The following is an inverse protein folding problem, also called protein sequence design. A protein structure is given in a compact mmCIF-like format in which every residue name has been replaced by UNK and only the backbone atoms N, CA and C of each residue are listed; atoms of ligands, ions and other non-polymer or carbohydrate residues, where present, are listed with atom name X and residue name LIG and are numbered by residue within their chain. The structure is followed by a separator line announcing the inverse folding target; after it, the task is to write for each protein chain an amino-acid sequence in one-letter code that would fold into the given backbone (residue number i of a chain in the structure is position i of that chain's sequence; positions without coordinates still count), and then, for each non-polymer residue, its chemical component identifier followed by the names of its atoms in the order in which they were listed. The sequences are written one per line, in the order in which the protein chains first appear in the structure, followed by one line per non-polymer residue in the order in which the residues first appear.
data_IF_289163107122
#
_entry.id   IF_289163107122
#
_cell.length_a   1.000
_cell.length_b   1.000
_cell.length_c   1.000
_cell.angle_alpha   90.00
_cell.angle_beta   90.00
_cell.angle_gamma   90.00
#
_symmetry.space_group_name_H-M   'P 1'
#
loop_
_entity.id
_entity.type
_entity.pdbx_description
1 polymer ?
#
# COMPACT_ATOMS: atom_id res chain seq x y z
N UNK A 1 -10.70 -4.99 -26.96
CA UNK A 1 -11.69 -3.28 -27.44
C UNK A 1 -10.39 -2.34 -27.85
N UNK A 2 -11.16 -1.54 -28.67
CA UNK A 2 -10.28 -0.54 -29.07
C UNK A 2 -9.93 0.12 -27.65
N UNK A 3 -9.02 1.47 -27.67
CA UNK A 3 -8.55 1.96 -26.95
C UNK A 3 -9.83 3.41 -26.63
N UNK A 4 -10.32 3.63 -26.91
CA UNK A 4 -11.66 4.41 -27.50
C UNK A 4 -12.99 4.32 -26.11
N UNK A 5 -12.54 2.78 -26.50
CA UNK A 5 -13.91 1.97 -25.42
C UNK A 5 -13.66 2.07 -23.79
N UNK A 6 -12.18 1.57 -23.48
CA UNK A 6 -11.51 1.95 -22.49
C UNK A 6 -11.41 3.24 -21.77
N UNK A 7 -11.56 4.74 -22.52
CA UNK A 7 -11.46 5.98 -22.76
C UNK A 7 -13.29 6.03 -22.05
N UNK A 8 -13.97 5.51 -22.82
CA UNK A 8 -15.62 5.74 -22.83
C UNK A 8 -16.16 5.50 -20.95
N UNK A 9 -15.37 3.96 -20.86
CA UNK A 9 -15.93 3.15 -19.34
C UNK A 9 -15.02 3.83 -18.39
N UNK A 10 -13.99 4.67 -18.33
CA UNK A 10 -13.45 5.48 -17.96
C UNK A 10 -14.18 6.42 -17.47
N UNK A 11 -14.32 7.42 -18.72
CA UNK A 11 -15.51 8.22 -17.82
C UNK A 11 -16.51 8.29 -17.59
N UNK A 12 -17.24 7.16 -17.88
CA UNK A 12 -18.21 7.03 -17.18
C UNK A 12 -18.33 6.04 -15.89
N UNK A 13 -17.21 5.63 -15.66
CA UNK A 13 -16.81 4.66 -14.46
C UNK A 13 -17.31 3.43 -14.25
N UNK A 14 -17.01 3.09 -15.51
CA UNK A 14 -17.73 1.51 -15.69
C UNK A 14 -16.76 0.73 -16.54
N UNK A 15 -15.41 1.24 -16.59
CA UNK A 15 -14.02 0.62 -16.65
C UNK A 15 -14.16 -0.83 -15.66
N UNK A 16 -14.25 -2.15 -16.30
CA UNK A 16 -14.02 -3.98 -15.51
C UNK A 16 -12.97 -3.98 -14.79
N UNK A 17 -12.89 -4.98 -13.81
CA UNK A 17 -12.24 -5.10 -12.40
C UNK A 17 -10.79 -5.11 -13.05
N UNK A 18 -10.99 -6.19 -14.16
CA UNK A 18 -9.49 -6.18 -15.03
C UNK A 18 -9.44 -5.38 -16.49
N UNK A 19 -8.38 -4.61 -16.86
CA UNK A 19 -8.32 -4.03 -17.78
C UNK A 19 -6.65 -3.70 -18.37
N UNK A 20 -6.46 -4.48 -19.11
CA UNK A 20 -5.09 -4.71 -19.85
C UNK A 20 -5.22 -3.57 -21.13
N UNK A 21 -3.91 -2.77 -21.04
CA UNK A 21 -3.81 -1.54 -21.97
C UNK A 21 -2.46 -1.86 -22.45
N UNK A 22 -1.82 -1.78 -23.85
CA UNK A 22 -1.14 -1.83 -24.42
C UNK A 22 -0.93 -0.93 -25.53
N UNK A 23 0.24 0.23 -25.07
CA UNK A 23 0.18 1.70 -26.08
C UNK A 23 0.66 1.03 -27.57
N UNK A 24 0.43 1.88 -28.79
CA UNK A 24 0.72 1.43 -30.00
C UNK A 24 2.53 1.51 -30.11
N UNK A 25 2.99 1.22 -31.65
CA UNK A 25 4.52 1.49 -31.46
C UNK A 25 4.97 2.51 -31.40
N UNK A 26 4.19 4.08 -31.64
CA UNK A 26 5.11 4.88 -31.18
C UNK A 26 5.16 5.32 -29.37
N UNK A 27 4.17 4.83 -28.80
CA UNK A 27 3.95 5.65 -27.54
C UNK A 27 4.55 4.28 -26.36
N UNK A 28 5.18 2.89 -26.95
CA UNK A 28 5.18 1.46 -26.26
C UNK A 28 6.88 1.50 -25.73
N UNK A 29 7.76 2.66 -25.46
CA UNK A 29 8.37 3.01 -25.54
C UNK A 29 9.81 2.02 -26.47
N UNK A 30 9.52 1.39 -26.78
CA UNK A 30 10.51 0.68 -27.81
C UNK A 30 11.10 1.11 -29.29
N UNK A 31 10.25 2.15 -29.63
CA UNK A 31 11.06 2.27 -30.64
C UNK A 31 11.47 4.18 -31.48
N UNK A 32 12.85 4.12 -31.39
CA UNK A 32 13.16 5.36 -31.21
C UNK A 32 14.05 5.22 -30.09
N UNK A 33 14.96 6.61 -30.45
CA UNK A 33 16.07 6.96 -29.28
C UNK A 33 15.64 7.45 -27.87
N UNK A 34 16.49 7.09 -27.04
CA UNK A 34 16.37 7.91 -25.88
C UNK A 34 17.21 9.06 -25.78
N UNK A 35 16.25 10.21 -25.34
CA UNK A 35 15.55 9.87 -24.89
C UNK A 35 13.61 10.73 -25.60
N UNK A 36 13.80 10.48 -26.22
CA UNK A 36 12.77 10.48 -27.19
C UNK A 36 11.63 9.57 -26.91
N UNK A 37 12.05 8.66 -27.33
CA UNK A 37 11.06 7.24 -26.84
C UNK A 37 10.35 7.39 -25.74
N UNK A 38 11.09 7.52 -25.03
CA UNK A 38 11.04 7.28 -23.28
C UNK A 38 9.27 8.70 -23.06
N UNK A 39 9.77 9.98 -23.32
CA UNK A 39 9.21 10.94 -23.11
C UNK A 39 7.90 10.96 -23.47
N UNK A 40 8.10 10.39 -25.10
CA UNK A 40 6.38 9.91 -25.84
C UNK A 40 5.58 9.34 -25.03
N UNK A 41 5.99 8.06 -24.57
CA UNK A 41 5.63 6.96 -23.51
C UNK A 41 5.15 7.54 -22.41
N UNK A 42 6.16 8.35 -21.34
CA UNK A 42 5.74 8.92 -20.47
C UNK A 42 4.46 10.33 -20.34
N UNK A 43 4.60 10.96 -21.78
CA UNK A 43 3.62 11.82 -22.29
C UNK A 43 2.22 11.49 -22.69
N UNK A 44 2.29 10.03 -22.95
CA UNK A 44 0.77 9.33 -23.49
C UNK A 44 0.47 8.71 -22.19
N UNK A 45 0.98 8.04 -21.22
CA UNK A 45 0.82 8.10 -20.13
C UNK A 45 0.02 8.33 -19.15
N UNK A 46 0.53 9.46 -18.60
CA UNK A 46 0.52 11.31 -18.05
C UNK A 46 -1.24 11.21 -18.62
N UNK A 47 -1.45 11.64 -20.15
CA UNK A 47 -2.66 11.98 -20.86
C UNK A 47 -3.79 11.39 -20.60
N UNK A 48 -3.03 10.02 -20.80
CA UNK A 48 -4.42 8.65 -21.28
C UNK A 48 -4.76 7.98 -20.19
N UNK A 49 -4.20 7.82 -19.19
CA UNK A 49 -3.83 6.74 -17.99
C UNK A 49 -3.86 8.10 -16.74
N UNK A 50 -2.80 8.40 -16.72
CA UNK A 50 -2.92 8.80 -14.94
C UNK A 50 -3.55 10.23 -14.61
N UNK A 51 -3.84 10.76 -15.59
CA UNK A 51 -4.43 11.94 -15.30
C UNK A 51 -5.79 11.42 -15.16
N UNK A 52 -6.64 10.84 -15.99
CA UNK A 52 -7.78 10.34 -15.92
C UNK A 52 -8.27 9.45 -14.86
N UNK A 53 -7.40 8.32 -15.00
CA UNK A 53 -7.53 7.06 -13.75
C UNK A 53 -7.06 7.50 -11.98
N UNK A 54 -5.81 8.21 -12.41
CA UNK A 54 -5.53 8.37 -11.01
C UNK A 54 -7.07 9.81 -10.31
N UNK A 55 -7.24 10.32 -10.97
CA UNK A 55 -8.75 11.13 -10.46
C UNK A 55 -10.05 10.38 -10.36
N UNK A 56 -10.26 8.44 -10.96
CA UNK A 56 -11.50 8.11 -11.18
C UNK A 56 -11.62 8.24 -9.76
N UNK A 57 -12.84 8.51 -9.12
CA UNK A 57 -13.61 7.94 -7.49
C UNK A 57 -13.49 6.64 -7.22
N UNK A 58 -13.36 5.46 -8.19
CA UNK A 58 -13.48 4.20 -7.69
C UNK A 58 -12.02 3.34 -8.11
N UNK A 59 -11.40 4.08 -8.63
CA UNK A 59 -9.87 3.68 -8.21
C UNK A 59 -9.43 4.67 -7.48
N UNK A 60 -9.29 5.49 -7.18
CA UNK A 60 -8.79 6.09 -5.83
C UNK A 60 -9.70 5.49 -4.16
N UNK A 61 -10.37 4.51 -4.19
CA UNK A 61 -10.82 3.62 -3.00
C UNK A 61 -10.36 2.30 -3.50
N UNK A 62 -10.15 1.81 -4.41
CA UNK A 62 -9.57 0.22 -4.12
C UNK A 62 -8.93 -0.13 -5.59
N UNK A 63 -8.53 0.98 -6.34
CA UNK A 63 -7.64 0.61 -7.66
C UNK A 63 -6.26 0.01 -7.43
N UNK A 64 -5.93 -0.66 -8.57
CA UNK A 64 -4.53 -0.94 -8.41
C UNK A 64 -4.07 -0.70 -10.23
N UNK A 65 -3.06 0.64 -10.43
CA UNK A 65 -2.23 0.21 -11.51
C UNK A 65 -1.37 -0.50 -11.87
N UNK A 66 -0.79 -1.12 -12.41
CA UNK A 66 0.67 -2.46 -12.63
C UNK A 66 1.15 -1.35 -13.99
N UNK A 67 2.25 -0.82 -14.06
CA UNK A 67 2.53 -0.07 -15.61
C UNK A 67 4.13 -1.26 -15.17
N UNK A 68 4.75 -1.86 -16.25
CA UNK A 68 5.44 -2.89 -16.74
C UNK A 68 5.83 -2.33 -18.06
N UNK A 69 7.46 -2.64 -18.43
CA UNK A 69 8.18 -3.38 -20.14
C UNK A 69 8.18 -4.80 -19.83
N UNK A 70 7.52 -5.21 -20.78
CA UNK A 70 7.88 -6.81 -20.91
C UNK A 70 9.09 -7.31 -21.16
N UNK A 71 10.38 -6.02 -21.44
CA UNK A 71 11.39 -7.38 -21.16
C UNK A 71 12.75 -6.13 -21.29
N UNK A 72 13.73 -6.37 -21.04
CA UNK A 72 14.80 -5.60 -20.77
C UNK A 72 16.42 -6.14 -21.57
N UNK A 73 17.73 -5.64 -21.58
CA UNK A 73 18.99 -6.66 -22.16
C UNK A 73 19.55 -7.04 -20.58
N UNK A 74 19.85 -8.07 -21.05
CA UNK A 74 20.71 -8.96 -20.37
C UNK A 74 21.40 -8.24 -19.28
N UNK A 75 21.86 -7.55 -19.95
CA UNK A 75 22.97 -6.14 -19.13
C UNK A 75 22.48 -5.81 -17.69
N UNK A 76 20.98 -5.27 -17.91
CA UNK A 76 20.45 -4.68 -17.19
C UNK A 76 20.32 -5.57 -15.28
N UNK A 77 20.79 -6.66 -15.37
CA UNK A 77 20.67 -7.20 -14.35
C UNK A 77 22.25 -6.42 -13.21
N UNK A 78 22.48 -5.72 -13.27
CA UNK A 78 23.46 -4.76 -13.03
C UNK A 78 23.04 -3.91 -11.48
N UNK A 79 23.46 -3.92 -9.95
CA UNK A 79 24.73 -4.29 -9.69
C UNK A 79 25.05 -6.27 -9.83
N UNK A 80 23.89 -6.87 -9.70
CA UNK A 80 24.02 -8.85 -9.50
C UNK A 80 24.72 -9.08 -10.81
N UNK A 81 25.74 -9.42 -10.27
CA UNK A 81 26.87 -10.58 -11.80
C UNK A 81 26.36 -11.66 -12.70
N UNK A 82 24.91 -11.88 -11.70
CA UNK A 82 23.89 -13.01 -12.34
C UNK A 82 22.64 -12.61 -11.57
N UNK A 83 21.64 -12.37 -12.96
CA UNK A 83 20.45 -12.45 -13.03
C UNK A 83 19.66 -13.60 -12.08
N UNK A 84 18.99 -13.49 -10.96
CA UNK A 84 18.44 -14.76 -10.33
C UNK A 84 18.01 -15.84 -11.03
N UNK A 85 18.10 -16.97 -11.32
CA UNK A 85 17.50 -18.01 -11.83
C UNK A 85 16.17 -18.27 -11.46
N UNK A 86 15.18 -18.05 -12.83
CA UNK A 86 14.07 -18.01 -12.23
C UNK A 86 13.30 -19.45 -12.08
N UNK A 87 12.60 -20.16 -10.83
CA UNK A 87 12.78 -20.95 -9.86
C UNK A 87 11.51 -21.87 -11.33
N UNK A 88 10.96 -21.70 -11.68
CA UNK A 88 10.58 -22.62 -12.66
C UNK A 88 10.98 -22.45 -14.30
N UNK A 89 12.01 -22.43 -14.44
CA UNK A 89 12.73 -22.71 -15.93
C UNK A 89 13.75 -23.80 -15.93
N UNK A 90 13.87 -24.22 -15.44
CA UNK A 90 15.00 -25.49 -15.75
C UNK A 90 14.66 -26.79 -16.58
N UNK A 91 13.69 -27.25 -17.21
CA UNK A 91 13.45 -28.07 -18.51
C UNK A 91 13.17 -27.49 -19.72
N UNK A 92 12.91 -26.33 -19.96
CA UNK A 92 12.69 -25.80 -20.90
C UNK A 92 13.39 -24.89 -22.39
N UNK A 93 14.62 -24.43 -20.81
CA UNK A 93 15.84 -23.81 -21.85
C UNK A 93 16.78 -24.23 -21.61
N UNK A 94 16.99 -24.73 -22.81
CA UNK A 94 18.52 -25.57 -23.19
C UNK A 94 19.47 -24.43 -23.08
N UNK A 95 20.72 -24.13 -22.44
CA UNK A 95 21.86 -23.16 -23.10
C UNK A 95 22.01 -22.17 -22.32
N UNK A 96 20.72 -21.22 -22.89
CA UNK A 96 20.46 -19.72 -23.07
C UNK A 96 20.31 -18.84 -21.97
N UNK A 97 19.45 -19.67 -21.27
CA UNK A 97 18.70 -19.09 -19.77
C UNK A 97 19.54 -19.09 -18.68
N UNK A 98 20.79 -19.27 -18.52
CA UNK A 98 21.60 -19.05 -17.50
C UNK A 98 21.17 -17.63 -16.77
N UNK A 99 20.84 -16.85 -17.60
CA UNK A 99 20.46 -14.88 -17.41
C UNK A 99 18.64 -14.54 -17.10
N UNK A 100 17.78 -14.57 -15.99
CA UNK A 100 16.81 -14.18 -16.15
C UNK A 100 16.91 -12.70 -17.25
N UNK A 101 15.98 -12.71 -17.66
CA UNK A 101 15.60 -11.43 -18.76
C UNK A 101 15.45 -10.14 -18.35
N UNK A 102 16.50 -9.66 -18.06
CA UNK A 102 16.96 -8.17 -17.39
C UNK A 102 16.20 -7.58 -16.27
N UNK A 103 16.40 -6.35 -15.57
CA UNK A 103 15.61 -6.08 -14.71
C UNK A 103 14.98 -4.81 -15.38
N UNK A 104 13.48 -5.09 -15.55
CA UNK A 104 12.57 -4.48 -16.10
C UNK A 104 12.30 -3.25 -15.11
N UNK A 105 11.70 -2.17 -15.50
CA UNK A 105 10.87 -1.41 -14.53
C UNK A 105 9.23 -1.77 -14.69
N UNK A 106 8.97 -1.29 -13.12
CA UNK A 106 7.84 -1.87 -12.95
C UNK A 106 7.39 -1.23 -11.37
N UNK A 107 6.27 -0.58 -11.92
CA UNK A 107 5.59 0.70 -10.95
C UNK A 107 4.11 0.30 -10.71
N UNK A 108 4.05 0.12 -9.37
CA UNK A 108 2.57 -0.10 -8.72
C UNK A 108 2.53 0.96 -8.16
N UNK A 109 0.72 1.51 -8.83
CA UNK A 109 0.43 2.59 -8.31
C UNK A 109 -1.49 2.54 -7.82
N UNK A 110 -1.76 3.09 -6.48
CA UNK A 110 -3.15 3.07 -6.11
C UNK A 110 -3.17 3.36 -4.54
N UNK A 111 -4.20 3.72 -3.95
CA UNK A 111 -4.77 3.80 -2.54
C UNK A 111 -4.03 3.26 -1.87
N UNK A 112 -3.99 1.77 -1.98
CA UNK A 112 -3.26 0.69 -1.08
C UNK A 112 -1.63 0.53 -1.41
N UNK A 113 -1.20 1.14 -1.73
CA UNK A 113 0.76 1.30 -2.66
C UNK A 113 1.37 2.82 -1.43
N UNK A 114 2.02 1.95 -0.70
CA UNK A 114 3.03 3.02 -0.08
C UNK A 114 3.38 3.97 -0.74
N UNK A 115 3.47 4.64 -0.66
CA UNK A 115 4.12 6.24 -1.62
C UNK A 115 5.73 6.48 -1.14
N UNK A 116 6.43 6.58 -2.58
CA UNK A 116 7.91 6.84 -2.32
C UNK A 116 8.50 5.26 -1.98
N UNK A 117 7.76 4.07 -2.73
CA UNK A 117 8.55 2.67 -1.99
C UNK A 117 9.21 2.04 -2.76
N UNK A 118 10.41 2.10 -2.70
CA UNK A 118 11.18 0.95 -3.90
C UNK A 118 11.42 -0.91 -2.83
N UNK A 119 10.70 -1.92 -3.35
CA UNK A 119 11.00 -2.69 -3.11
C UNK A 119 12.44 -3.88 -2.96
N UNK A 120 12.75 -3.98 -2.36
CA UNK A 120 14.05 -4.89 -2.61
C UNK A 120 13.83 -6.07 -2.62
N UNK A 121 12.12 -6.59 -2.69
CA UNK A 121 12.31 -8.13 -2.98
C UNK A 121 12.86 -8.25 -4.77
N UNK A 122 13.18 -9.63 -4.91
CA UNK A 122 12.96 -9.65 -6.73
C UNK A 122 11.59 -9.90 -7.06
N UNK A 123 11.06 -9.22 -7.75
CA UNK A 123 9.76 -9.84 -8.63
C UNK A 123 10.25 -10.31 -9.97
N UNK A 124 9.10 -11.27 -10.40
CA UNK A 124 8.98 -11.52 -12.03
C UNK A 124 7.79 -11.65 -12.82
N UNK A 125 7.30 -11.74 -13.84
CA UNK A 125 5.91 -11.29 -14.46
C UNK A 125 4.86 -12.34 -13.84
N UNK A 126 5.28 -13.05 -13.22
CA UNK A 126 4.29 -14.42 -12.48
C UNK A 126 4.10 -13.44 -11.64
N UNK A 127 4.61 -13.05 -10.63
CA UNK A 127 4.47 -11.92 -9.63
C UNK A 127 3.42 -10.93 -9.78
N UNK A 128 3.75 -10.28 -11.00
CA UNK A 128 2.59 -9.51 -11.51
C UNK A 128 1.17 -10.14 -11.76
N UNK A 129 1.20 -11.30 -12.49
CA UNK A 129 0.09 -12.19 -12.30
C UNK A 129 -0.42 -12.63 -10.80
N UNK A 130 0.25 -12.77 -10.39
CA UNK A 130 -0.19 -13.39 -8.70
C UNK A 130 -0.42 -12.51 -7.97
N UNK A 131 0.02 -11.08 -8.36
CA UNK A 131 -0.32 -10.12 -7.55
C UNK A 131 -1.99 -9.61 -8.22
N UNK A 132 -2.40 -9.48 -9.47
CA UNK A 132 -3.55 -9.43 -10.23
C UNK A 132 -4.44 -10.00 -9.75
N UNK A 133 -4.70 -11.61 -9.58
CA UNK A 133 -5.20 -12.72 -9.54
C UNK A 133 -5.86 -12.53 -7.59
N UNK A 134 -4.67 -11.71 -7.09
CA UNK A 134 -5.08 -11.55 -5.94
C UNK A 134 -5.95 -10.50 -5.53
N UNK A 135 -5.39 -8.89 -6.76
CA UNK A 135 -6.18 -7.88 -6.32
C UNK A 135 -8.04 -8.19 -6.82
N UNK A 136 -8.14 -9.39 -7.55
CA UNK A 136 -9.12 -9.77 -8.08
C UNK A 136 -10.12 -10.82 -7.31
N UNK A 137 -9.68 -10.97 -6.04
CA UNK A 137 -9.71 -11.56 -4.78
C UNK A 137 -9.89 -13.20 -4.88
N UNK A 138 -9.03 -13.71 -6.18
CA UNK A 138 -8.41 -15.26 -6.26
C UNK A 138 -7.50 -15.75 -5.16
N UNK A 139 -7.99 -16.92 -4.80
CA UNK A 139 -7.24 -17.52 -3.69
C UNK A 139 -6.67 -18.77 -4.25
N UNK A 140 -6.66 -18.89 -5.48
CA UNK A 140 -6.25 -20.15 -5.99
C UNK A 140 -5.66 -19.89 -7.31
N UNK A 141 -4.62 -19.97 -6.83
CA UNK A 141 -3.23 -19.73 -8.18
C UNK A 141 -3.19 -20.84 -9.24
N UNK A 142 -2.95 -20.44 -10.28
CA UNK A 142 -2.08 -21.75 -11.40
C UNK A 142 -0.89 -22.39 -10.89
N UNK A 143 -0.54 -23.59 -11.24
CA UNK A 143 0.40 -24.51 -10.79
C UNK A 143 1.71 -23.75 -11.01
N UNK A 144 2.57 -23.33 -10.17
CA UNK A 144 4.25 -22.22 -10.74
C UNK A 144 4.09 -21.26 -9.61
N UNK A 145 2.35 -20.73 -9.45
CA UNK A 145 2.66 -19.63 -8.40
C UNK A 145 2.55 -19.48 -7.16
N UNK A 146 2.94 -20.79 -6.56
CA UNK A 146 2.63 -20.62 -5.43
C UNK A 146 3.45 -20.40 -4.45
N UNK A 147 4.83 -20.48 -4.96
CA UNK A 147 5.88 -19.91 -4.24
C UNK A 147 6.35 -18.19 -4.72
N UNK A 148 6.05 -17.43 -5.84
CA UNK A 148 6.09 -16.46 -6.18
C UNK A 148 5.95 -15.42 -5.48
N UNK A 149 6.57 -14.87 -4.89
CA UNK A 149 6.38 -13.46 -4.14
C UNK A 149 5.06 -12.41 -5.24
N UNK A 150 4.15 -12.48 -4.43
CA UNK A 150 3.14 -10.83 -4.84
C UNK A 150 3.90 -9.67 -4.31
N UNK A 151 3.96 -8.42 -5.30
CA UNK A 151 3.75 -7.21 -4.52
C UNK A 151 3.90 -6.45 -3.26
N UNK A 152 2.75 -7.07 -2.43
CA UNK A 152 2.55 -7.01 -1.34
C UNK A 152 2.12 -6.46 -0.66
N UNK A 153 1.45 -5.22 -1.65
CA UNK A 153 0.86 -3.86 -1.47
C UNK A 153 -0.74 -4.17 -1.35
N UNK A 154 -1.38 -5.33 -2.41
CA UNK A 154 -2.62 -5.92 -2.04
C UNK A 154 -3.41 -6.59 -0.89
N UNK A 155 -2.51 -6.55 0.40
CA UNK A 155 -2.55 -6.71 1.63
C UNK A 155 -3.26 -5.21 2.45
N UNK A 156 -2.89 -4.21 1.99
CA UNK A 156 -3.49 -3.11 2.71
C UNK A 156 -5.14 -3.29 3.47
N UNK A 157 -5.55 -3.58 4.89
CA UNK A 157 -6.50 -3.87 4.79
C UNK A 157 -7.41 -2.59 5.07
N UNK A 158 -6.46 -1.06 5.82
CA UNK A 158 -7.24 0.08 6.03
C UNK A 158 -7.38 0.46 4.77
N UNK A 159 -9.21 0.77 4.87
CA UNK A 159 -9.66 1.67 3.63
C UNK A 159 -9.13 3.07 4.27
N UNK A 160 -9.22 3.82 2.99
CA UNK A 160 -8.58 5.47 2.78
C UNK A 160 -6.98 5.48 4.22
N UNK A 161 -5.95 4.97 3.84
CA UNK A 161 -5.01 4.75 4.54
C UNK A 161 -3.94 5.84 4.60
N UNK A 162 -3.76 7.05 3.27
CA UNK A 162 -3.78 7.78 3.08
C UNK A 162 -4.44 9.38 3.94
N UNK A 163 -5.99 9.02 4.39
CA UNK A 163 -6.53 9.56 4.64
C UNK A 163 -7.31 10.58 3.43
N UNK A 164 -7.07 10.51 2.76
CA UNK A 164 -7.31 11.73 1.73
C UNK A 164 -8.91 11.97 1.03
N UNK A 165 -9.58 10.58 1.77
CA UNK A 165 -11.03 10.69 1.55
C UNK A 165 -11.79 11.14 3.24
N UNK A 166 -10.66 12.37 3.55
CA UNK A 166 -11.44 12.99 4.41
C UNK A 166 -11.41 11.74 5.75
N UNK A 167 -12.85 12.58 6.59
CA UNK A 167 -12.92 11.31 8.04
C UNK A 167 -13.64 9.99 7.02
N UNK A 168 -13.92 9.66 5.80
CA UNK A 168 -14.20 8.04 5.20
C UNK A 168 -13.49 6.68 6.03
N UNK A 169 -14.20 6.14 6.40
CA UNK A 169 -13.63 5.04 6.91
C UNK A 169 -12.61 5.03 8.22
N UNK A 170 -12.94 6.39 8.95
CA UNK A 170 -11.96 6.77 10.17
C UNK A 170 -12.84 7.24 11.13
N UNK A 171 -12.77 7.02 12.20
CA UNK A 171 -13.82 7.83 13.58
C UNK A 171 -12.66 7.86 14.52
N UNK A 172 -13.27 8.94 15.48
CA UNK A 172 -12.30 9.66 16.37
C UNK A 172 -13.19 8.98 17.66
N UNK A 173 -11.91 8.80 18.32
CA UNK A 173 -12.33 8.30 19.76
C UNK A 173 -11.39 9.77 21.04
N UNK A 174 -11.98 10.50 21.41
CA UNK A 174 -11.81 11.73 22.18
C UNK A 174 -11.55 12.88 21.47
N UNK A 175 -10.17 13.83 21.45
CA UNK A 175 -10.08 14.58 20.54
C UNK A 175 -8.93 14.00 19.37
N UNK A 176 -9.43 13.64 18.70
CA UNK A 176 -8.97 12.95 17.75
C UNK A 176 -9.69 13.91 15.93
N UNK A 177 -9.06 13.80 15.11
CA UNK A 177 -10.00 14.66 13.97
C UNK A 177 -8.96 14.20 12.32
N UNK A 178 -9.89 13.97 11.34
CA UNK A 178 -8.67 14.04 10.36
C UNK A 178 -9.03 15.80 9.58
N UNK A 179 -7.65 16.42 9.84
CA UNK A 179 -7.30 17.52 9.53
C UNK A 179 -7.05 17.59 7.74
N UNK A 180 -7.26 19.08 7.13
CA UNK A 180 -6.91 18.96 5.60
C UNK A 180 -5.70 19.86 5.65
N UNK A 181 -4.24 20.34 5.97
CA UNK A 181 -3.80 21.23 5.65
C UNK A 181 -2.41 20.97 4.42
N UNK A 182 -1.93 21.87 3.08
CA UNK A 182 -0.84 21.72 2.50
C UNK A 182 -0.06 21.68 3.32
N UNK A 183 1.08 20.63 3.28
CA UNK A 183 2.06 20.79 4.16
C UNK A 183 1.94 20.67 5.11
N UNK A 184 0.86 19.93 6.09
CA UNK A 184 0.11 19.24 7.02
C UNK A 184 0.35 18.05 7.15
N UNK A 185 0.17 17.25 6.10
CA UNK A 185 0.23 16.12 5.82
C UNK A 185 2.01 15.17 5.52
N UNK A 186 1.86 14.40 5.36
CA UNK A 186 3.66 13.81 5.13
C UNK A 186 3.37 13.71 3.21
N UNK A 187 2.29 13.16 3.09
CA UNK A 187 1.96 12.74 1.18
C UNK A 187 0.32 13.07 0.80
N UNK A 188 -0.36 14.26 0.18
CA UNK A 188 -1.56 14.51 0.22
C UNK A 188 -1.58 15.98 0.56
N UNK A 189 -2.75 16.05 1.46
CA UNK A 189 -3.40 17.14 2.04
C UNK A 189 -4.19 16.85 3.49
N UNK A 190 -4.36 15.57 4.11
CA UNK A 190 -5.13 15.00 4.67
C UNK A 190 -4.22 14.20 5.67
N UNK A 191 -4.48 14.25 7.02
CA UNK A 191 -4.02 13.58 7.59
C UNK A 191 -4.99 13.49 9.15
N UNK A 192 -4.63 12.33 10.14
CA UNK A 192 -5.16 12.37 11.43
C UNK A 192 -4.36 13.33 12.31
N UNK A 193 -5.25 14.40 12.65
CA UNK A 193 -4.63 14.98 14.03
C UNK A 193 -5.28 15.05 15.57
N UNK A 194 -4.59 14.67 16.42
CA UNK A 194 -4.69 14.01 17.43
C UNK A 194 -4.30 15.08 18.78
N UNK A 195 -5.18 15.50 19.69
CA UNK A 195 -4.66 16.70 20.80
C UNK A 195 -4.97 15.97 21.98
N UNK A 196 -3.72 15.76 22.70
CA UNK A 196 -4.00 15.72 24.14
C UNK A 196 -4.08 16.32 24.92
N UNK A 197 -4.98 16.67 25.71
CA UNK A 197 -5.25 17.83 26.59
C UNK A 197 -4.61 17.91 27.91
N UNK A 198 -3.70 17.02 28.54
CA UNK A 198 -3.12 16.46 29.84
C UNK A 198 -3.23 15.05 30.13
N UNK A 199 -2.41 14.99 31.19
CA UNK A 199 -2.36 13.72 31.90
C UNK A 199 -4.22 13.05 31.93
N UNK A 200 -4.44 12.31 31.82
CA UNK A 200 -5.40 11.31 31.98
C UNK A 200 -6.41 11.09 30.75
N UNK A 201 -5.44 12.36 29.23
CA UNK A 201 -6.22 12.06 28.10
C UNK A 201 -5.45 11.22 27.28
N UNK A 202 -6.37 10.16 26.28
CA UNK A 202 -6.34 9.74 25.60
C UNK A 202 -6.92 9.51 24.16
N UNK A 203 -6.44 10.34 23.28
CA UNK A 203 -7.16 10.98 22.18
C UNK A 203 -6.59 9.45 20.63
N UNK A 204 -7.64 8.84 20.57
CA UNK A 204 -7.50 7.82 19.32
C UNK A 204 -8.12 7.77 18.14
N UNK A 205 -7.69 7.72 17.11
CA UNK A 205 -7.94 7.68 15.55
C UNK A 205 -8.24 6.40 15.23
N UNK A 206 -9.45 5.69 14.69
CA UNK A 206 -9.55 4.20 15.02
C UNK A 206 -10.04 3.64 12.94
N UNK A 207 -9.62 2.98 12.88
CA UNK A 207 -10.01 2.49 11.17
C UNK A 207 -11.28 1.81 11.53
N UNK A 208 -12.05 2.08 10.38
CA UNK A 208 -13.55 2.43 10.38
C UNK A 208 -14.50 1.59 9.38
N UNK A 209 -15.60 1.17 9.45
CA UNK A 209 -16.00 0.80 7.58
C UNK A 209 -16.86 2.02 7.06
N UNK A 210 -17.65 2.25 6.21
CA UNK A 210 -18.04 2.80 5.33
C UNK A 210 -19.28 3.42 6.23
N UNK A 211 -19.79 3.09 7.58
CA UNK A 211 -20.65 3.41 8.76
C UNK A 211 -19.85 3.99 9.46
N UNK A 212 -18.54 4.38 9.82
CA UNK A 212 -18.13 4.72 10.98
C UNK A 212 -18.00 4.19 12.32
N UNK A 213 -17.74 2.36 12.11
CA UNK A 213 -18.05 1.57 13.05
C UNK A 213 -16.31 1.12 13.09
N UNK A 214 -16.07 0.60 14.20
CA UNK A 214 -14.92 -0.21 14.84
C UNK A 214 -14.71 -1.22 13.33
N UNK A 215 -13.91 -0.93 13.00
CA UNK A 215 -13.56 -2.29 11.86
C UNK A 215 -13.09 -3.30 12.56
N UNK A 216 -13.09 -4.87 12.98
CA UNK A 216 -12.08 -6.33 13.47
C UNK A 216 -12.04 -7.20 12.13
N UNK A 217 -10.94 -7.23 11.63
CA UNK A 217 -10.47 -7.83 10.77
C UNK A 217 -10.08 -9.55 11.03
N UNK A 218 -10.73 -10.04 10.51
CA UNK A 218 -10.71 -11.51 11.29
C UNK A 218 -9.31 -12.06 10.88
N UNK A 219 -8.26 -13.01 11.68
CA UNK A 219 -7.03 -13.34 11.88
C UNK A 219 -6.93 -15.06 12.02
N UNK A 220 -6.28 -15.46 11.83
CA UNK A 220 -6.04 -17.54 12.54
C UNK A 220 -4.57 -17.29 13.26
N UNK A 221 -4.52 -18.39 14.24
CA UNK A 221 -3.60 -18.62 14.56
C UNK A 221 -2.42 -18.63 13.63
N UNK A 222 -1.31 -18.33 14.06
CA UNK A 222 0.33 -18.43 13.06
C UNK A 222 -0.03 -17.13 11.65
N UNK A 223 -1.14 -16.75 11.46
CA UNK A 223 -0.80 -15.49 10.83
C UNK A 223 -0.05 -14.39 11.28
N UNK A 224 0.82 -13.49 10.53
CA UNK A 224 1.85 -12.73 10.79
C UNK A 224 1.01 -11.26 10.25
N UNK A 225 0.43 -10.41 11.49
CA UNK A 225 -0.51 -8.96 11.19
C UNK A 225 1.37 -8.29 11.00
N UNK A 226 1.36 -7.37 9.82
CA UNK A 226 2.07 -6.08 10.08
C UNK A 226 1.30 -4.54 10.03
N UNK A 227 1.99 -4.03 10.54
CA UNK A 227 1.35 -2.63 10.44
C UNK A 227 2.20 -1.40 10.90
N UNK A 228 2.25 -0.02 10.22
CA UNK A 228 3.00 0.75 10.31
C UNK A 228 2.34 1.93 10.10
N UNK A 229 2.78 3.26 10.26
CA UNK A 229 2.70 4.35 9.73
C UNK A 229 3.19 5.41 9.87
N UNK A 230 3.52 6.76 9.34
CA UNK A 230 4.23 7.94 9.72
C UNK A 230 3.50 8.71 10.82
N UNK A 231 4.57 9.28 11.18
CA UNK A 231 3.93 10.71 12.33
C UNK A 231 4.75 11.36 12.50
N UNK A 232 4.26 12.73 13.36
CA UNK A 232 5.26 13.88 14.06
C UNK A 232 3.95 14.34 14.52
N UNK A 233 5.06 14.62 15.58
CA UNK A 233 5.06 15.33 16.72
C UNK A 233 5.21 16.73 16.87
N UNK A 234 3.83 17.24 16.57
CA UNK A 234 3.62 18.81 16.66
C UNK A 234 4.11 19.53 17.84
N UNK A 235 3.89 19.23 18.81
CA UNK A 235 4.15 19.62 20.36
C UNK A 235 4.08 18.82 21.50
N UNK A 236 3.93 19.21 22.23
CA UNK A 236 4.28 18.27 23.94
C UNK A 236 4.90 17.07 24.26
N UNK A 237 4.27 15.83 24.39
CA UNK A 237 4.48 14.62 25.06
C UNK A 237 3.47 13.81 24.87
N UNK A 238 3.96 12.50 25.83
CA UNK A 238 3.29 11.39 25.70
C UNK A 238 3.87 10.30 24.78
N UNK A 239 3.53 9.18 24.49
CA UNK A 239 3.63 8.07 23.06
C UNK A 239 2.43 8.11 22.42
N UNK A 240 3.23 8.42 21.18
CA UNK A 240 2.77 8.55 19.56
C UNK A 240 3.05 7.54 18.87
N UNK A 241 2.45 6.79 18.86
CA UNK A 241 2.25 5.19 17.64
C UNK A 241 0.83 5.29 16.91
N UNK A 242 1.06 3.80 15.78
CA UNK A 242 0.21 2.97 15.60
C UNK A 242 0.12 1.97 16.32
N UNK A 243 -0.85 1.45 16.50
CA UNK A 243 -1.45 0.46 17.41
C UNK A 243 -2.53 -0.67 16.89
N UNK A 244 -2.36 -2.01 17.66
CA UNK A 244 -3.21 -3.29 16.77
C UNK A 244 -3.11 -3.40 18.30
N UNK A 245 -4.35 -3.98 18.25
CA UNK A 245 -5.74 -4.23 19.51
C UNK A 245 -5.60 -6.12 18.79
N UNK A 246 -5.84 -7.05 19.49
CA UNK A 246 -5.94 -8.15 18.74
C UNK A 246 -6.87 -8.92 20.01
N UNK A 247 -7.72 -9.71 20.06
CA UNK A 247 -9.14 -9.99 20.61
C UNK A 247 -9.16 -11.17 20.22
N UNK A 248 -10.15 -11.80 21.00
CA UNK A 248 -10.72 -13.37 21.22
C UNK A 248 -11.83 -13.16 20.09
N UNK A 249 -12.49 -14.55 19.97
CA UNK A 249 -13.65 -14.81 18.68
C UNK A 249 -14.76 -14.00 19.33
N UNK A 250 -14.72 -12.88 20.80
CA UNK A 250 -15.67 -12.42 21.04
C UNK A 250 -15.39 -11.07 21.17
N UNK A 251 -14.58 -10.82 20.37
CA UNK A 251 -13.53 -9.37 20.65
C UNK A 251 -13.46 -9.05 22.24
N UNK A 252 -13.04 -10.05 23.09
CA UNK A 252 -12.66 -9.36 24.46
C UNK A 252 -11.31 -9.98 24.42
N UNK A 253 -10.97 -9.28 25.70
CA UNK A 253 -9.35 -10.21 25.91
C UNK A 253 -8.34 -9.55 25.18
N UNK A 254 -8.18 -8.61 25.12
CA UNK A 254 -7.46 -7.58 24.13
C UNK A 254 -6.34 -7.79 24.60
N UNK A 255 -4.73 -7.63 23.87
CA UNK A 255 -3.88 -7.65 23.45
C UNK A 255 -3.46 -6.73 22.99
N UNK A 256 -2.83 -5.61 23.16
CA UNK A 256 -1.86 -4.31 22.71
C UNK A 256 -0.92 -4.67 22.03
N UNK A 257 -0.42 -4.25 20.65
CA UNK A 257 0.81 -4.25 20.01
C UNK A 257 0.77 -2.73 19.66
N UNK A 258 2.27 -2.79 19.65
CA UNK A 258 3.30 -0.86 18.96
C UNK A 258 3.97 -0.66 18.12
N UNK A 259 4.21 0.06 17.30
CA UNK A 259 5.13 0.06 16.54
C UNK A 259 6.53 0.35 16.97
N UNK A 260 7.77 -0.19 16.01
CA UNK A 260 9.35 0.30 16.66
C UNK A 260 9.33 1.19 15.74
N UNK A 261 9.98 1.98 16.32
CA UNK A 261 9.92 3.03 17.79
C UNK A 261 8.73 2.93 18.49
N UNK A 262 8.56 3.24 19.58
CA UNK A 262 7.16 3.10 20.25
C UNK A 262 6.96 4.37 20.62
N UNK A 263 7.46 5.14 19.86
CA UNK A 263 7.01 6.65 20.45
C UNK A 263 8.12 7.39 19.39
N UNK A 264 6.81 8.29 18.70
CA UNK A 264 7.27 9.28 17.80
C UNK A 264 7.81 10.63 18.60
N UNK A 265 8.87 11.56 19.03
CA UNK A 265 9.15 12.39 19.85
C UNK A 265 9.43 13.57 19.15
N UNK A 266 10.28 13.53 17.79
CA UNK A 266 10.19 14.44 16.85
C UNK A 266 9.69 15.01 15.90
N UNK A 267 9.87 16.39 15.56
CA UNK A 267 8.87 17.00 14.54
C UNK A 267 9.11 17.05 13.27
N UNK A 268 10.06 16.05 12.81
CA UNK A 268 10.07 15.20 11.32
C UNK A 268 9.38 14.40 11.15
N UNK A 269 8.60 13.73 10.00
CA UNK A 269 7.61 12.57 9.61
C UNK A 269 9.00 11.55 10.03
N UNK A 270 8.49 10.71 10.61
CA UNK A 270 9.14 9.27 11.32
C UNK A 270 8.11 8.56 10.93
N UNK A 271 8.59 7.07 10.22
CA UNK A 271 8.21 6.45 9.84
C UNK A 271 7.95 5.09 11.47
N UNK A 272 6.92 4.53 11.83
CA UNK A 272 7.02 3.31 12.40
C UNK A 272 6.49 2.15 11.99
N UNK A 273 6.97 0.73 12.57
CA UNK A 273 6.27 -0.60 11.99
C UNK A 273 6.33 -1.11 12.68
N UNK A 274 5.59 -2.57 13.14
CA UNK A 274 5.31 -3.38 13.92
C UNK A 274 5.16 -4.85 12.77
N UNK A 275 5.16 -5.46 14.03
CA UNK A 275 4.80 -7.39 13.52
C UNK A 275 4.54 -7.89 14.73
N UNK A 276 3.25 -8.64 14.12
CA UNK A 276 2.72 -9.77 15.15
C UNK A 276 2.49 -11.17 15.07
N UNK A 277 2.86 -12.60 15.01
CA UNK A 277 2.11 -13.74 14.50
C UNK A 277 1.02 -13.87 15.87
N UNK A 278 0.22 -14.02 14.92
CA UNK A 278 -1.56 -14.07 16.03
C UNK A 278 -1.51 -15.48 16.63
N UNK A 279 -1.73 -15.75 17.86
CA UNK A 279 -1.06 -16.70 18.67
C UNK A 279 -2.64 -17.67 18.93
N UNK A 280 -2.61 -19.00 19.18
CA UNK A 280 -4.02 -19.74 19.78
C UNK A 280 -5.07 -18.63 20.31
N UNK A 281 -5.87 -18.69 20.30
CA UNK A 281 -7.27 -18.02 21.07
C UNK A 281 -7.48 -16.24 21.00
N UNK A 282 -6.85 -15.71 19.61
CA UNK A 282 -6.97 -14.69 19.41
C UNK A 282 -7.31 -14.89 17.98
N UNK A 283 -8.49 -13.96 17.44
CA UNK A 283 -9.70 -13.95 16.00
C UNK A 283 -9.50 -12.76 15.37
N UNK A 284 -9.19 -11.35 16.04
CA UNK A 284 -9.23 -10.28 15.50
C UNK A 284 -8.35 -9.21 15.91
N UNK A 285 -8.22 -8.43 14.77
CA UNK A 285 -7.25 -7.46 15.04
C UNK A 285 -7.96 -5.90 14.32
N UNK A 286 -7.87 -5.05 15.24
CA UNK A 286 -8.56 -3.95 14.90
C UNK A 286 -7.09 -2.50 15.20
N UNK A 287 -7.35 -1.25 14.36
CA UNK A 287 -5.71 -1.07 14.08
C UNK A 287 -6.32 0.50 14.44
N UNK A 288 -5.32 1.57 15.21
CA UNK A 288 -5.72 2.67 15.45
C UNK A 288 -4.03 3.52 15.72
N UNK A 289 -4.31 4.89 15.78
CA UNK A 289 -3.20 5.51 16.32
C UNK A 289 -3.65 5.90 17.61
N UNK A 290 -2.28 6.39 18.16
CA UNK A 290 -2.89 7.08 19.89
C UNK A 290 -1.93 8.31 20.31
N UNK A 291 -2.30 8.93 20.81
CA UNK A 291 -1.32 9.86 21.30
C UNK A 291 -1.40 9.36 23.10
N UNK A 292 -0.95 8.31 24.22
CA UNK A 292 -1.43 7.75 25.54
C UNK A 292 -0.02 8.50 26.50
N UNK A 293 -0.62 8.69 27.51
CA UNK A 293 0.45 8.97 28.76
C UNK A 293 1.15 10.18 28.66
N UNK A 294 0.18 11.24 27.72
CA UNK A 294 0.73 12.74 27.90
C UNK A 294 0.31 13.36 29.08
N UNK A 295 1.83 14.19 29.80
CA UNK A 295 0.87 14.71 31.00
C UNK A 295 0.96 16.13 30.92
N UNK A 296 1.03 16.55 29.20
CA UNK A 296 0.78 18.37 28.73
C UNK A 296 0.01 17.95 27.96
N UNK A 297 -0.28 19.16 27.38
CA UNK A 297 -0.95 19.43 26.17
C UNK A 297 -0.24 19.37 24.87
N UNK A 298 -0.45 18.07 23.98
CA UNK A 298 0.26 17.35 23.53
C UNK A 298 -0.55 17.21 21.39
N UNK A 299 0.11 17.66 20.69
CA UNK A 299 -0.34 17.37 19.41
C UNK A 299 0.85 16.51 18.55
N UNK A 300 -0.31 16.01 17.83
CA UNK A 300 0.51 14.42 16.79
C UNK A 300 -0.27 14.49 15.62
N UNK A 301 0.51 14.80 14.56
CA UNK A 301 -0.46 13.91 13.07
C UNK A 301 0.26 12.41 12.43
N UNK A 302 -0.63 12.01 11.89
CA UNK A 302 -0.20 10.69 11.53
C UNK A 302 -0.99 10.75 10.18
N UNK A 303 0.12 9.93 8.97
CA UNK A 303 -0.05 10.00 7.86
C UNK A 303 0.24 8.57 7.08
N UNK A 304 -0.23 8.07 5.85
CA UNK A 304 0.43 7.12 5.58
C UNK A 304 0.08 5.57 6.28
N UNK A 305 -1.04 5.35 6.83
CA UNK A 305 -1.05 4.55 7.50
C UNK A 305 -1.04 2.94 7.09
N UNK A 306 -1.15 1.97 7.33
CA UNK A 306 -0.83 0.87 7.31
C UNK A 306 -1.06 -0.93 7.88
N UNK A 307 -1.88 -1.64 7.58
CA UNK A 307 -2.03 -3.10 8.17
C UNK A 307 -2.44 -4.01 7.57
N UNK A 308 -1.55 -5.20 7.81
CA UNK A 308 -1.74 -6.54 6.80
C UNK A 308 -1.89 -7.83 7.50
N UNK A 309 -2.67 -8.53 6.52
CA UNK A 309 -2.17 -9.97 7.75
C UNK A 309 -1.91 -10.96 6.80
N UNK A 310 -0.89 -11.86 7.08
CA UNK A 310 -0.71 -12.83 6.15
C UNK A 310 -0.77 -14.10 6.90
#
# INVERSE_FOLDING_TARGET
VPFTQFSADLSFHQLPDFSFVTPNMINNAHNGSDPAALQAADTWLQKNIFRPLLADPKFQQTGMLVVSVDESLDTDCQPSSTCPALPEYTPYCASNCSRGGGHILTVLIGPNVGPNFKSNTPFMHESTLKSMLRALGSSTFPNGLSTVPTFGVLYQLLTNPGLELSTKNWHSYGSCTIGSLAGGARTGTHYADLTAAGAGTQPMCFAADGNGSDVYYAVKPGQVVTFSGWGKRVSGDGLARPVIEVTDSRKSNPTWRVTTPNNISNAAWTFTSGTYTVPVGKSFVRFYVEIKAATQKSQVRFDDLVLQIR
#
